data_IF_631580291639
#
_entry.id   IF_631580291639
#
_cell.length_a   1.000
_cell.length_b   1.000
_cell.length_c   1.000
_cell.angle_alpha   90.00
_cell.angle_beta   90.00
_cell.angle_gamma   90.00
#
_symmetry.space_group_name_H-M   'P 1'
#
loop_
_entity.id
_entity.type
_entity.pdbx_description
1 polymer ?
#
# COMPACT_ATOMS: atom_id res chain seq x y z
N UNK A 1 14.42 20.79 -49.26
CA UNK A 1 15.09 20.25 -47.84
C UNK A 1 13.46 20.54 -47.23
N UNK A 2 13.19 18.54 -47.19
CA UNK A 2 11.93 18.27 -46.63
C UNK A 2 12.55 18.20 -45.46
N UNK A 3 11.40 18.60 -44.62
CA UNK A 3 11.46 18.10 -42.71
C UNK A 3 9.71 18.00 -42.11
N UNK A 4 10.32 17.00 -41.45
CA UNK A 4 9.62 16.40 -40.47
C UNK A 4 8.56 15.27 -40.86
N UNK A 5 8.44 14.11 -40.22
CA UNK A 5 8.59 13.98 -39.07
C UNK A 5 8.90 12.52 -38.60
N UNK A 6 10.15 12.26 -37.86
CA UNK A 6 10.24 11.26 -36.66
C UNK A 6 9.20 10.40 -36.18
N UNK A 7 8.65 9.83 -36.57
CA UNK A 7 7.63 8.62 -35.61
C UNK A 7 8.70 8.55 -34.57
N UNK A 8 8.74 8.95 -33.60
CA UNK A 8 9.15 8.89 -32.36
C UNK A 8 8.21 7.77 -31.78
N UNK A 9 8.61 6.28 -31.69
CA UNK A 9 7.64 5.29 -30.61
C UNK A 9 7.94 5.14 -29.65
N UNK A 10 7.47 6.05 -28.99
CA UNK A 10 7.48 6.41 -27.30
C UNK A 10 6.27 5.50 -27.09
N UNK A 11 6.56 3.72 -27.45
CA UNK A 11 5.65 2.82 -27.07
C UNK A 11 5.85 2.18 -25.39
N UNK A 12 5.92 3.06 -24.60
CA UNK A 12 5.87 2.75 -23.36
C UNK A 12 5.03 3.61 -22.46
N UNK A 13 3.97 4.25 -23.02
CA UNK A 13 3.19 4.33 -22.10
C UNK A 13 2.48 2.70 -21.20
N UNK A 14 2.87 2.34 -20.45
CA UNK A 14 2.23 1.49 -19.66
C UNK A 14 1.59 2.06 -18.46
N UNK A 15 -0.63 2.61 -18.92
CA UNK A 15 -1.42 2.92 -17.93
C UNK A 15 -1.05 2.20 -16.87
N UNK A 16 -0.31 1.74 -16.33
CA UNK A 16 -0.38 0.71 -15.30
C UNK A 16 0.76 1.52 -14.30
N UNK A 17 0.04 1.80 -12.91
CA UNK A 17 1.42 1.43 -11.86
C UNK A 17 2.19 0.94 -12.03
N UNK A 18 3.48 1.21 -11.79
CA UNK A 18 4.74 0.06 -11.55
C UNK A 18 4.96 -0.65 -10.25
N UNK A 19 4.26 -2.28 -10.31
CA UNK A 19 4.13 -3.00 -9.46
C UNK A 19 5.43 -2.95 -8.52
N UNK A 20 6.69 -2.53 -9.20
CA UNK A 20 8.10 -2.96 -8.24
C UNK A 20 8.00 -1.45 -7.30
N UNK A 21 7.88 -0.25 -7.96
CA UNK A 21 7.41 1.35 -6.89
C UNK A 21 6.21 1.28 -6.11
N UNK A 22 5.31 0.51 -6.24
CA UNK A 22 4.09 0.36 -5.57
C UNK A 22 4.50 -0.47 -4.43
N UNK A 23 5.26 -1.62 -4.36
CA UNK A 23 5.55 -2.92 -3.33
C UNK A 23 6.76 -1.88 -2.56
N UNK A 24 7.61 -0.88 -3.12
CA UNK A 24 8.64 -0.72 -2.21
C UNK A 24 8.18 0.50 -1.84
N UNK A 25 7.09 1.26 -2.21
CA UNK A 25 6.56 2.16 -1.39
C UNK A 25 6.29 1.57 -0.08
N UNK A 26 5.03 0.43 -0.52
CA UNK A 26 4.48 0.20 0.81
C UNK A 26 5.36 -0.58 1.60
N UNK A 27 6.48 -1.63 1.53
CA UNK A 27 7.33 -2.10 2.38
C UNK A 27 8.57 -1.14 3.06
N UNK A 28 8.90 -0.39 2.17
CA UNK A 28 9.48 0.94 3.16
C UNK A 28 9.19 1.79 4.18
N UNK A 29 7.29 1.98 4.28
CA UNK A 29 6.27 2.99 4.52
C UNK A 29 6.65 1.58 6.04
N UNK A 30 5.72 0.30 5.80
CA UNK A 30 5.93 -0.53 6.60
C UNK A 30 6.83 -0.90 7.49
N UNK A 31 8.17 -0.95 6.92
CA UNK A 31 9.30 -0.95 7.68
C UNK A 31 10.23 0.21 8.46
N UNK A 32 9.73 1.39 8.19
CA UNK A 32 10.15 2.79 9.13
C UNK A 32 9.11 2.94 10.03
N UNK A 33 7.33 2.69 10.21
CA UNK A 33 6.63 2.93 10.94
C UNK A 33 6.57 1.68 12.23
N UNK A 34 7.45 0.56 11.83
CA UNK A 34 7.21 -0.68 12.45
C UNK A 34 8.94 -0.47 13.26
N UNK A 35 9.81 0.04 13.04
CA UNK A 35 11.50 0.04 13.37
C UNK A 35 11.14 1.27 14.53
N UNK A 36 10.29 1.98 14.39
CA UNK A 36 9.84 3.15 15.24
C UNK A 36 8.86 2.74 16.59
N UNK A 37 7.91 1.65 16.40
CA UNK A 37 6.96 1.05 17.31
C UNK A 37 7.31 0.45 17.98
N UNK A 38 6.89 0.66 19.26
CA UNK A 38 7.26 0.22 20.68
C UNK A 38 5.71 -0.16 21.23
N UNK A 39 5.74 -1.79 21.25
CA UNK A 39 4.47 -1.96 21.66
C UNK A 39 3.32 -2.32 20.90
N UNK A 40 2.29 -2.82 21.45
CA UNK A 40 1.36 -3.05 20.54
C UNK A 40 0.83 -2.77 19.55
N UNK A 41 0.54 -3.26 18.29
CA UNK A 41 0.02 -2.06 17.25
C UNK A 41 -1.30 -2.57 16.84
N UNK A 42 -2.33 -1.63 16.69
CA UNK A 42 -3.42 -1.40 16.63
C UNK A 42 -4.15 -1.71 15.24
N UNK A 43 -5.17 -2.34 14.89
CA UNK A 43 -5.91 -2.48 13.70
C UNK A 43 -6.28 -1.43 12.91
N UNK A 44 -6.10 0.03 13.77
CA UNK A 44 -6.36 1.29 13.19
C UNK A 44 -4.97 1.80 12.64
N UNK A 45 -4.23 2.01 13.23
CA UNK A 45 -2.89 2.40 13.27
C UNK A 45 -2.06 1.92 11.50
N UNK A 46 -1.86 0.17 11.51
CA UNK A 46 -2.02 -0.14 10.19
C UNK A 46 -3.14 -0.22 9.00
N UNK A 47 -3.95 -0.14 9.52
CA UNK A 47 -5.05 0.68 8.27
C UNK A 47 -5.07 2.22 7.92
N UNK A 48 -4.45 3.57 8.78
CA UNK A 48 -4.12 4.49 8.23
C UNK A 48 -2.87 4.48 7.80
N UNK A 49 -1.48 3.83 7.97
CA UNK A 49 -0.74 3.34 7.36
C UNK A 49 -0.46 2.51 6.31
N UNK A 50 -1.12 2.13 5.78
CA UNK A 50 -1.35 1.46 4.77
C UNK A 50 -2.22 2.28 4.05
N UNK A 51 -3.29 3.25 3.99
CA UNK A 51 -3.75 4.45 3.46
C UNK A 51 -2.74 5.26 3.08
N UNK A 52 -1.85 5.92 3.70
CA UNK A 52 -1.13 6.44 3.57
C UNK A 52 -0.02 6.51 2.91
N UNK A 53 1.03 5.40 2.75
CA UNK A 53 1.64 4.03 1.93
C UNK A 53 1.25 4.81 0.53
N UNK A 54 -0.08 4.32 0.49
CA UNK A 54 -0.58 3.93 -0.95
C UNK A 54 -0.80 5.58 -1.41
N UNK A 55 -1.75 6.67 -0.76
CA UNK A 55 -1.36 7.91 -1.45
C UNK A 55 -0.26 8.39 -1.68
N UNK A 56 0.91 8.10 -1.69
CA UNK A 56 2.31 7.81 -1.93
C UNK A 56 2.56 8.21 -3.11
N UNK A 57 1.73 7.17 -3.67
CA UNK A 57 2.13 6.75 -5.20
C UNK A 57 1.25 7.91 -5.61
N UNK A 58 2.26 8.35 -6.92
CA UNK A 58 1.56 9.33 -8.04
C UNK A 58 0.65 8.97 -8.43
N UNK A 59 -0.53 9.96 -8.60
CA UNK A 59 -2.10 9.77 -9.41
C UNK A 59 -2.75 8.43 -8.51
N UNK A 60 -2.42 7.94 -7.53
CA UNK A 60 -3.25 7.04 -6.56
C UNK A 60 -4.56 8.47 -5.97
N UNK A 61 -5.44 7.74 -5.91
CA UNK A 61 -6.39 8.28 -4.54
C UNK A 61 -7.10 7.10 -4.07
N UNK A 62 -6.89 7.40 -2.72
CA UNK A 62 -6.94 6.07 -2.32
C UNK A 62 -7.58 6.35 -0.67
N UNK A 63 -8.80 5.45 -0.59
CA UNK A 63 -9.83 5.65 0.42
C UNK A 63 -10.47 3.93 0.89
N UNK A 64 -10.98 3.93 2.25
CA UNK A 64 -11.23 3.09 2.72
C UNK A 64 -12.66 3.06 1.91
N UNK A 65 -13.32 1.77 2.27
CA UNK A 65 -14.63 1.88 1.28
C UNK A 65 -15.43 1.68 2.57
N UNK A 66 -17.19 1.99 1.98
CA UNK A 66 -18.24 2.04 2.65
C UNK A 66 -18.63 0.74 3.35
N UNK A 67 -18.30 0.00 4.42
CA UNK A 67 -18.47 -1.30 5.28
C UNK A 67 -19.96 -1.95 4.83
N UNK A 68 -20.99 -1.20 4.51
CA UNK A 68 -22.15 -1.24 3.96
C UNK A 68 -22.63 -1.86 3.10
N UNK A 69 -21.46 -1.17 1.86
CA UNK A 69 -21.47 -1.72 0.62
C UNK A 69 -20.72 -2.71 -0.26
N UNK A 70 -18.94 -2.88 0.43
CA UNK A 70 -18.41 -3.33 -0.07
C UNK A 70 -17.72 -4.24 0.86
N UNK A 71 -18.33 -4.13 1.91
CA UNK A 71 -18.13 -5.11 3.31
C UNK A 71 -16.47 -4.67 4.02
N UNK A 72 -15.90 -5.60 4.99
CA UNK A 72 -15.03 -4.67 5.75
C UNK A 72 -13.72 -5.02 5.29
N UNK A 73 -12.86 -4.05 5.59
CA UNK A 73 -11.28 -4.23 5.24
C UNK A 73 -11.40 -4.00 3.61
N UNK A 74 -11.85 -3.41 2.57
CA UNK A 74 -12.11 -2.76 1.40
C UNK A 74 -11.32 -1.65 1.33
N UNK A 75 -10.52 -1.61 0.21
CA UNK A 75 -9.94 0.03 0.18
C UNK A 75 -9.91 0.31 -1.49
N UNK A 76 -10.50 1.49 -1.52
CA UNK A 76 -10.70 1.97 -2.83
C UNK A 76 -9.53 2.77 -3.53
N UNK A 77 -9.00 2.03 -4.62
CA UNK A 77 -8.06 2.75 -5.43
C UNK A 77 -8.54 3.55 -6.36
N UNK A 78 -8.17 4.71 -6.98
CA UNK A 78 -8.63 5.08 -7.90
C UNK A 78 -7.21 5.79 -9.06
N UNK A 79 -7.08 5.48 -10.17
CA UNK A 79 -5.85 5.31 -11.02
C UNK A 79 -6.00 5.59 -12.73
N UNK A 80 -5.68 6.91 -12.84
CA UNK A 80 -6.02 7.11 -14.22
C UNK A 80 -7.57 6.76 -14.58
N UNK A 81 -8.74 7.62 -13.76
CA UNK A 81 -10.04 6.80 -13.98
C UNK A 81 -10.68 5.50 -13.99
N UNK A 82 -9.49 4.73 -13.46
CA UNK A 82 -10.28 3.31 -13.27
C UNK A 82 -10.20 3.17 -11.77
N UNK A 83 -11.33 2.44 -11.27
CA UNK A 83 -11.48 2.18 -9.87
C UNK A 83 -11.28 0.61 -9.62
N UNK A 84 -9.86 0.52 -9.00
CA UNK A 84 -9.78 -0.69 -8.24
C UNK A 84 -9.90 -1.08 -6.45
N UNK A 85 -10.81 -1.80 -6.23
CA UNK A 85 -11.54 -2.64 -4.99
C UNK A 85 -10.27 -3.32 -4.50
N UNK A 86 -9.43 -3.09 -3.60
CA UNK A 86 -8.10 -4.23 -2.78
C UNK A 86 -8.80 -4.78 -1.53
N UNK A 87 -9.04 -6.29 -1.61
CA UNK A 87 -9.39 -6.77 0.00
C UNK A 87 -8.12 -6.50 0.57
N UNK A 88 -8.14 -5.79 1.92
CA UNK A 88 -6.92 -5.70 2.68
C UNK A 88 -7.15 -6.56 3.89
N UNK A 89 -8.26 -7.02 4.61
CA UNK A 89 -8.55 -7.54 6.00
C UNK A 89 -7.77 -8.89 6.50
N UNK A 90 -7.18 -9.63 5.37
CA UNK A 90 -6.38 -10.81 5.54
C UNK A 90 -5.15 -10.06 5.86
N UNK A 91 -4.56 -9.09 5.00
CA UNK A 91 -3.43 -8.59 4.83
C UNK A 91 -3.12 -8.08 6.15
N UNK A 92 -3.94 -6.90 6.52
CA UNK A 92 -4.05 -6.71 7.96
C UNK A 92 -3.88 -7.05 9.13
N UNK A 93 -4.40 -8.18 9.33
CA UNK A 93 -4.67 -9.37 10.10
C UNK A 93 -3.71 -9.90 10.02
N UNK A 94 -2.62 -10.45 9.03
CA UNK A 94 -1.43 -11.12 9.01
C UNK A 94 -0.48 -9.83 9.65
N UNK A 95 -0.29 -8.89 9.45
CA UNK A 95 0.69 -8.19 9.77
C UNK A 95 0.41 -7.93 11.42
N UNK A 96 -0.54 -7.81 11.92
CA UNK A 96 -1.09 -7.64 13.61
C UNK A 96 -0.38 -9.13 13.70
N UNK A 97 -0.74 -10.06 13.40
CA UNK A 97 -0.20 -11.78 14.22
C UNK A 97 1.09 -11.71 14.07
N UNK A 98 1.66 -11.19 13.01
CA UNK A 98 3.25 -11.07 12.88
C UNK A 98 3.92 -10.01 14.09
N UNK A 99 3.31 -9.11 14.09
CA UNK A 99 4.02 -7.33 14.89
C UNK A 99 3.97 -8.70 16.46
N UNK A 100 2.71 -8.92 16.94
CA UNK A 100 2.04 -9.80 17.94
C UNK A 100 3.16 -10.71 18.32
N UNK A 101 3.27 -11.52 17.27
CA UNK A 101 4.71 -12.82 17.84
C UNK A 101 5.73 -12.46 17.59
N UNK A 102 6.10 -10.99 17.21
CA UNK A 102 7.40 -10.32 17.15
C UNK A 102 7.54 -9.90 18.99
N UNK A 103 6.70 -9.59 19.53
CA UNK A 103 6.88 -8.64 20.80
C UNK A 103 6.93 -9.91 21.72
N UNK A 104 5.82 -11.12 21.71
CA UNK A 104 5.74 -12.05 22.41
C UNK A 104 7.75 -12.76 22.36
N UNK A 105 8.14 -13.17 21.05
CA UNK A 105 9.60 -13.54 21.22
C UNK A 105 10.38 -12.32 21.69
N UNK A 106 10.88 -11.34 21.59
CA UNK A 106 11.43 -10.11 22.66
C UNK A 106 11.36 -10.48 24.29
N UNK A 107 9.81 -10.57 24.59
CA UNK A 107 9.60 -10.57 26.29
C UNK A 107 10.04 -12.17 26.71
N UNK A 108 9.89 -12.74 25.32
CA UNK A 108 10.86 -14.34 26.05
C UNK A 108 11.95 -14.43 26.15
N UNK A 109 12.87 -13.66 24.95
CA UNK A 109 14.27 -13.56 24.60
C UNK A 109 14.73 -12.23 24.86
N UNK A 110 14.68 -11.41 26.61
CA UNK A 110 15.28 -10.08 26.46
C UNK A 110 16.83 -10.23 26.08
N UNK A 111 16.95 -9.65 24.84
CA UNK A 111 18.52 -9.52 24.78
C UNK A 111 19.30 -8.95 25.68
#
# INVERSE_FOLDING_TARGET
>A
MERKLNRVSDLSSSDSPDSGEIKKIIFHSLLSYLSKKEGPLSKTEIKDLLLDSLNLIKGFRVEWAEIRKFGKGKLLVSYHHKMMVLEMEDTINTILKLWENYLDSKEKNPS
#
